data_IF_044272148685
#
_entry.id   IF_044272148685
#
_cell.length_a   1.000
_cell.length_b   1.000
_cell.length_c   1.000
_cell.angle_alpha   90.00
_cell.angle_beta   90.00
_cell.angle_gamma   90.00
#
_symmetry.space_group_name_H-M   'P 1'
#
loop_
_entity.id
_entity.type
_entity.pdbx_description
1 polymer ?
#
# COMPACT_ATOMS: atom_id res chain seq x y z
N UNK A 1 -5.37 -79.16 5.41
CA UNK A 1 -3.91 -78.11 5.90
C UNK A 1 -4.62 -76.72 6.43
N UNK A 2 -5.54 -76.53 7.46
CA UNK A 2 -4.73 -76.55 8.90
C UNK A 2 -3.83 -76.03 8.90
N UNK A 3 -3.02 -75.03 9.53
CA UNK A 3 -3.45 -74.24 11.05
C UNK A 3 -3.54 -72.76 10.85
N UNK A 4 -4.50 -72.13 11.53
CA UNK A 4 -4.49 -71.19 12.98
C UNK A 4 -3.71 -70.46 13.54
N UNK A 5 -4.53 -69.06 13.52
CA UNK A 5 -4.20 -68.49 14.77
C UNK A 5 -3.41 -68.54 16.38
N UNK A 6 -2.66 -67.88 16.45
CA UNK A 6 -2.47 -67.86 18.00
C UNK A 6 -1.28 -66.34 18.18
N UNK A 7 -1.52 -65.14 18.09
CA UNK A 7 -1.63 -64.41 19.81
C UNK A 7 -0.58 -64.97 20.85
N UNK A 8 0.33 -63.78 20.82
CA UNK A 8 1.11 -63.66 22.27
C UNK A 8 1.21 -61.88 22.44
N UNK A 9 0.88 -61.80 23.53
CA UNK A 9 1.18 -60.28 24.28
C UNK A 9 2.18 -60.32 24.51
N UNK A 10 2.73 -59.10 24.30
CA UNK A 10 4.15 -58.44 25.30
C UNK A 10 3.86 -57.13 25.27
N UNK A 11 2.91 -55.95 26.14
CA UNK A 11 3.61 -55.44 26.87
C UNK A 11 4.19 -53.65 26.82
N UNK A 12 3.07 -52.62 27.70
CA UNK A 12 3.11 -51.17 27.89
C UNK A 12 5.30 -51.04 28.07
N UNK A 13 5.78 -50.04 26.97
CA UNK A 13 6.52 -49.48 27.31
C UNK A 13 6.31 -48.04 26.57
N UNK A 14 5.40 -47.18 27.03
CA UNK A 14 5.20 -45.61 27.14
C UNK A 14 6.50 -44.96 27.54
N UNK A 15 7.07 -44.18 26.59
CA UNK A 15 8.21 -43.20 27.12
C UNK A 15 7.96 -42.02 26.23
N UNK A 16 8.16 -40.84 26.82
CA UNK A 16 7.71 -39.88 25.73
C UNK A 16 8.53 -39.30 25.11
N UNK A 17 8.70 -38.87 23.66
CA UNK A 17 9.32 -38.20 23.04
C UNK A 17 8.94 -36.78 22.94
N UNK A 18 9.62 -36.01 23.72
CA UNK A 18 9.22 -33.88 24.15
C UNK A 18 9.67 -33.62 22.78
N UNK A 19 9.33 -33.08 21.90
CA UNK A 19 9.44 -32.18 20.87
C UNK A 19 9.96 -30.90 21.58
N UNK A 20 10.94 -31.25 21.88
CA UNK A 20 12.36 -29.65 22.12
C UNK A 20 12.33 -28.72 20.63
N UNK A 21 10.91 -27.98 19.98
CA UNK A 21 11.33 -26.87 19.44
C UNK A 21 12.14 -26.33 20.41
N UNK A 22 12.86 -25.56 20.22
CA UNK A 22 13.33 -24.65 20.65
C UNK A 22 13.54 -23.38 19.97
N UNK A 23 12.27 -22.80 19.57
CA UNK A 23 12.17 -21.33 18.57
C UNK A 23 13.15 -20.47 19.47
N UNK A 24 14.32 -20.49 18.79
CA UNK A 24 14.88 -19.15 18.77
C UNK A 24 14.75 -17.59 19.06
N UNK A 25 14.18 -17.46 20.18
CA UNK A 25 13.70 -16.22 20.01
C UNK A 25 14.86 -14.61 19.55
N UNK A 26 14.12 -14.73 18.56
CA UNK A 26 14.84 -13.59 17.38
C UNK A 26 14.76 -12.53 18.65
N UNK A 27 16.24 -11.85 18.90
CA UNK A 27 16.84 -10.42 19.05
C UNK A 27 15.74 -9.43 18.03
N UNK A 28 14.59 -8.96 19.20
CA UNK A 28 13.73 -7.82 18.94
C UNK A 28 14.60 -6.92 19.77
N UNK A 29 15.32 -5.79 18.50
CA UNK A 29 15.64 -4.82 19.40
C UNK A 29 14.80 -4.13 20.59
N UNK A 30 15.04 -3.69 21.85
CA UNK A 30 14.37 -3.19 22.87
C UNK A 30 14.17 -1.57 22.51
N UNK A 31 13.51 -1.45 21.77
CA UNK A 31 12.68 -0.46 20.81
C UNK A 31 11.12 -0.29 20.78
N UNK A 32 10.78 0.56 21.97
CA UNK A 32 9.26 1.40 21.63
C UNK A 32 8.24 0.59 22.37
N UNK A 33 8.96 0.21 23.78
CA UNK A 33 7.42 0.30 25.02
C UNK A 33 7.71 1.68 25.71
N UNK A 34 9.07 2.48 25.36
CA UNK A 34 8.86 4.15 26.01
C UNK A 34 7.68 4.79 25.44
N UNK A 35 7.13 6.06 25.83
CA UNK A 35 6.87 6.92 25.14
C UNK A 35 6.95 7.36 24.16
N UNK A 36 6.27 7.57 22.76
CA UNK A 36 6.63 8.12 21.85
C UNK A 36 6.89 9.83 21.89
N UNK A 37 8.10 10.02 21.39
CA UNK A 37 8.50 11.47 21.04
C UNK A 37 7.99 12.36 20.04
N UNK A 38 7.27 12.88 20.47
CA UNK A 38 6.23 13.83 20.02
C UNK A 38 6.81 14.67 18.78
N UNK A 39 8.27 15.31 19.09
CA UNK A 39 9.26 16.08 18.53
C UNK A 39 9.49 15.49 17.40
N UNK A 40 9.89 13.99 17.04
CA UNK A 40 9.72 12.81 15.97
C UNK A 40 8.66 12.87 15.03
N UNK A 41 7.24 12.72 15.39
CA UNK A 41 6.25 12.88 14.73
C UNK A 41 5.89 13.83 14.00
N UNK A 42 4.94 13.78 12.73
CA UNK A 42 4.62 14.74 11.81
C UNK A 42 3.07 14.89 12.65
N UNK A 43 3.12 16.50 13.19
CA UNK A 43 1.89 16.79 13.56
C UNK A 43 0.77 17.13 12.69
N UNK A 44 0.81 17.24 11.62
CA UNK A 44 0.14 17.71 10.78
C UNK A 44 -1.08 16.64 10.44
N UNK A 45 -0.33 15.29 9.88
CA UNK A 45 -0.48 14.25 9.47
C UNK A 45 0.39 12.92 10.03
N UNK A 46 -0.07 11.86 10.82
CA UNK A 46 0.88 10.61 11.03
C UNK A 46 -0.20 9.60 11.21
N UNK A 47 0.45 8.49 10.82
CA UNK A 47 -0.05 7.30 10.68
C UNK A 47 0.55 6.39 12.27
N UNK A 48 -0.07 5.84 13.58
CA UNK A 48 0.79 5.32 14.43
C UNK A 48 -0.04 3.79 14.24
N UNK A 49 0.55 2.84 14.79
CA UNK A 49 0.56 1.34 14.67
C UNK A 49 0.48 1.23 16.04
N UNK A 50 -0.30 0.22 16.67
CA UNK A 50 -0.09 0.21 18.26
C UNK A 50 0.25 -1.04 17.86
N UNK A 51 1.16 -1.88 18.77
CA UNK A 51 1.44 -3.23 18.17
C UNK A 51 1.24 -3.99 20.10
N UNK A 52 1.32 -5.43 19.87
CA UNK A 52 1.37 -6.50 20.88
C UNK A 52 3.01 -7.25 20.90
N UNK A 53 3.34 -7.42 22.09
CA UNK A 53 4.82 -7.55 21.81
C UNK A 53 4.69 -9.44 21.31
N UNK A 54 3.57 -10.20 21.33
CA UNK A 54 3.81 -11.55 20.44
C UNK A 54 2.62 -11.17 19.11
N UNK A 55 2.43 -9.97 18.96
CA UNK A 55 1.36 -9.69 17.49
C UNK A 55 1.59 -10.17 15.97
N UNK A 56 1.06 -11.71 16.02
CA UNK A 56 1.23 -12.61 14.65
C UNK A 56 1.01 -11.32 13.52
N UNK A 57 -0.31 -10.73 13.48
CA UNK A 57 -0.77 -9.97 12.55
C UNK A 57 0.01 -8.50 12.73
N UNK A 58 0.46 -8.22 13.31
CA UNK A 58 1.31 -6.77 13.70
C UNK A 58 3.23 -7.42 12.44
N UNK A 59 3.35 -8.31 12.47
CA UNK A 59 4.40 -8.87 11.95
C UNK A 59 4.05 -8.87 10.34
N UNK A 60 2.66 -9.78 10.33
CA UNK A 60 1.91 -9.80 8.97
C UNK A 60 2.03 -8.46 8.22
N UNK A 61 1.23 -7.30 8.85
CA UNK A 61 1.41 -5.92 8.49
C UNK A 61 2.64 -5.26 8.12
N UNK A 62 3.64 -5.45 8.96
CA UNK A 62 4.92 -4.89 8.35
C UNK A 62 5.49 -5.50 7.50
N UNK A 63 5.19 -6.62 6.87
CA UNK A 63 5.83 -7.35 5.91
C UNK A 63 4.87 -7.01 4.75
N UNK A 64 3.71 -7.21 4.55
CA UNK A 64 2.77 -6.85 3.70
C UNK A 64 2.32 -5.16 3.46
N UNK A 65 2.96 -4.77 4.17
CA UNK A 65 2.93 -3.04 3.80
C UNK A 65 3.80 -2.04 4.18
N UNK A 66 4.69 -1.97 5.26
CA UNK A 66 5.29 -1.13 6.12
C UNK A 66 6.96 -1.48 5.46
N UNK A 67 6.68 -2.64 5.16
CA UNK A 67 8.72 -2.79 4.25
C UNK A 67 8.90 -2.24 3.11
N UNK A 68 7.64 -2.34 2.66
CA UNK A 68 7.50 -1.31 0.97
C UNK A 68 7.26 0.00 1.06
N UNK A 69 7.03 0.54 2.70
CA UNK A 69 6.24 2.14 2.82
C UNK A 69 7.08 3.04 1.76
N UNK A 70 6.24 3.41 1.03
CA UNK A 70 6.16 4.54 0.48
C UNK A 70 5.41 5.71 0.20
N UNK A 71 4.24 5.50 0.88
CA UNK A 71 3.18 6.56 0.95
C UNK A 71 3.57 7.63 0.95
N UNK A 72 2.89 9.21 0.68
CA UNK A 72 3.28 10.20 1.25
C UNK A 72 3.22 10.33 2.76
N UNK A 73 2.31 9.90 3.69
CA UNK A 73 1.88 9.90 4.96
C UNK A 73 3.18 9.20 5.75
N UNK A 74 3.72 10.17 6.67
CA UNK A 74 4.10 9.28 7.75
C UNK A 74 3.83 8.18 8.52
N UNK A 75 4.66 6.95 9.08
CA UNK A 75 3.94 5.92 9.62
C UNK A 75 4.96 5.54 10.37
N UNK A 76 4.74 4.87 11.96
CA UNK A 76 5.70 4.96 13.14
C UNK A 76 4.58 3.86 13.78
N UNK A 77 5.58 3.07 14.74
CA UNK A 77 5.20 1.53 15.29
C UNK A 77 5.24 1.59 16.98
N UNK A 78 4.90 1.46 17.75
CA UNK A 78 4.93 1.54 18.91
C UNK A 78 4.07 0.45 19.72
N UNK A 79 4.64 0.12 21.11
CA UNK A 79 4.25 -1.31 21.89
C UNK A 79 3.44 -0.32 23.11
N UNK A 80 3.82 0.99 23.46
CA UNK A 80 2.65 1.82 23.96
C UNK A 80 1.75 1.86 23.50
N UNK A 81 0.17 1.60 24.39
CA UNK A 81 -0.72 1.48 23.90
C UNK A 81 -1.23 3.08 23.85
N UNK A 82 -0.46 3.84 24.70
CA UNK A 82 -0.88 5.48 25.15
C UNK A 82 -0.20 6.19 23.67
N UNK A 83 -1.43 6.99 23.42
CA UNK A 83 -0.37 8.15 22.82
C UNK A 83 0.50 9.23 23.33
N UNK A 84 1.20 9.57 22.23
CA UNK A 84 1.68 11.04 22.83
C UNK A 84 1.15 11.72 23.67
N UNK A 85 2.30 12.07 24.59
CA UNK A 85 1.53 13.62 25.41
C UNK A 85 0.65 14.35 24.10
N UNK A 86 -0.37 15.03 24.52
CA UNK A 86 -1.15 16.75 24.11
C UNK A 86 -2.10 15.95 23.01
N UNK A 87 -2.17 14.38 22.25
CA UNK A 87 -2.33 13.60 21.78
C UNK A 87 -3.68 13.17 21.89
N UNK A 88 -4.93 12.63 21.46
CA UNK A 88 -6.15 12.12 21.50
C UNK A 88 -6.52 10.97 20.91
N UNK A 89 -7.00 9.85 22.08
CA UNK A 89 -7.85 9.11 20.94
C UNK A 89 -9.08 9.44 21.05
N UNK A 90 -9.85 8.55 19.82
CA UNK A 90 -11.52 8.86 19.98
C UNK A 90 -12.07 7.71 21.18
N UNK A 91 -11.21 6.08 20.78
CA UNK A 91 -11.43 5.43 21.65
C UNK A 91 -9.87 4.90 22.34
N UNK A 92 -10.16 4.09 23.66
CA UNK A 92 -8.64 3.16 23.53
C UNK A 92 -8.60 2.13 22.79
N UNK A 93 -6.93 1.59 22.60
CA UNK A 93 -6.65 0.31 21.48
C UNK A 93 -7.14 -0.87 22.42
N UNK A 94 -8.06 -1.62 22.41
CA UNK A 94 -8.11 -2.48 22.83
C UNK A 94 -7.72 -3.85 21.71
N UNK A 95 -7.35 -3.71 20.37
CA UNK A 95 -6.98 -5.08 19.79
C UNK A 95 -5.40 -4.24 19.03
N UNK A 96 -4.41 -5.57 18.81
CA UNK A 96 -3.09 -5.24 18.15
C UNK A 96 -3.38 -6.08 16.61
N UNK A 97 -2.90 -5.30 15.16
CA UNK A 97 -2.38 -3.80 14.74
C UNK A 97 -3.56 -3.39 15.03
N UNK A 98 -3.61 -2.25 15.98
CA UNK A 98 -4.17 -1.20 15.26
C UNK A 98 -3.67 0.34 15.00
N UNK A 99 -3.99 0.30 13.87
CA UNK A 99 -3.50 1.63 12.82
C UNK A 99 -3.99 2.70 13.18
N UNK A 100 -3.96 3.87 13.65
CA UNK A 100 -5.01 5.01 13.98
C UNK A 100 -3.95 5.99 12.59
N UNK A 101 -4.84 7.12 12.43
CA UNK A 101 -4.58 8.49 11.45
C UNK A 101 -4.82 9.46 12.36
N UNK A 102 -3.53 10.05 12.44
CA UNK A 102 -3.74 11.45 13.70
C UNK A 102 -4.16 13.11 12.79
N UNK A 103 -4.41 13.77 13.19
CA UNK A 103 -4.19 14.71 12.14
C UNK A 103 -4.24 15.69 13.28
N UNK A 104 -3.06 16.92 13.44
CA UNK A 104 -3.08 17.75 14.49
C UNK A 104 -2.92 17.06 15.86
N UNK A 105 -2.78 15.84 16.00
CA UNK A 105 -2.87 15.35 17.07
C UNK A 105 -4.40 14.82 17.89
N UNK A 106 -5.37 14.71 16.87
CA UNK A 106 -6.13 13.95 16.93
C UNK A 106 -6.25 12.76 16.45
N UNK A 107 -7.15 11.59 17.07
CA UNK A 107 -7.44 10.61 15.79
C UNK A 107 -8.60 11.55 15.21
N UNK A 108 -8.57 11.07 13.44
CA UNK A 108 -9.42 10.67 12.78
C UNK A 108 -9.89 9.76 11.90
N UNK A 109 -9.49 8.57 11.76
CA UNK A 109 -9.45 7.53 11.62
C UNK A 109 -8.60 6.50 12.14
N UNK A 110 -9.13 5.04 12.10
CA UNK A 110 -8.89 3.77 12.82
C UNK A 110 -8.91 2.68 11.55
N UNK A 111 -7.91 1.79 11.74
CA UNK A 111 -7.87 0.36 11.20
C UNK A 111 -7.52 -0.41 12.46
N UNK A 112 -8.90 -1.25 12.86
CA UNK A 112 -8.26 -2.31 13.96
C UNK A 112 -8.41 -3.92 13.27
N UNK A 113 -7.16 -4.48 13.81
CA UNK A 113 -6.94 -5.57 13.68
C UNK A 113 -6.12 -5.72 11.71
N UNK A 114 -5.79 -6.87 11.48
CA UNK A 114 -5.16 -6.99 10.12
C UNK A 114 -5.31 -8.30 10.01
N UNK A 115 -5.59 -8.78 8.53
CA UNK A 115 -5.72 -9.96 8.26
C UNK A 115 -5.38 -10.69 7.03
N UNK A 116 -4.40 -9.65 6.58
CA UNK A 116 -3.43 -9.99 5.30
C UNK A 116 -4.73 -9.18 4.09
N UNK A 117 -5.38 -8.66 4.39
CA UNK A 117 -6.12 -7.84 3.02
C UNK A 117 -5.44 -6.36 3.00
N UNK A 118 -4.31 -6.54 2.12
CA UNK A 118 -4.07 -5.56 1.46
C UNK A 118 -4.73 -4.22 0.73
N UNK A 119 -5.57 -4.81 -0.06
CA UNK A 119 -6.57 -4.06 -0.70
C UNK A 119 -7.59 -3.44 0.19
N UNK A 120 -7.91 -4.10 1.24
CA UNK A 120 -9.11 -3.42 2.03
C UNK A 120 -8.18 -2.59 3.49
N UNK A 121 -6.78 -2.47 3.26
CA UNK A 121 -6.17 -1.71 4.13
C UNK A 121 -6.19 -0.43 3.55
N UNK A 122 -5.19 -0.37 2.04
CA UNK A 122 -5.11 0.49 1.29
C UNK A 122 -6.65 1.39 0.74
N UNK A 123 -7.66 0.69 0.41
CA UNK A 123 -8.77 1.36 0.70
C UNK A 123 -9.01 2.44 1.61
N UNK A 124 -9.39 1.31 2.73
CA UNK A 124 -9.41 2.32 3.96
C UNK A 124 -8.55 4.14 4.27
N UNK A 125 -7.15 3.46 4.04
CA UNK A 125 -5.96 4.85 3.81
C UNK A 125 -6.84 5.75 2.60
N UNK A 126 -6.68 4.97 1.41
CA UNK A 126 -6.88 5.75 0.25
C UNK A 126 -8.21 6.67 0.52
N UNK A 127 -9.41 6.80 0.87
CA UNK A 127 -10.59 7.35 1.78
C UNK A 127 -10.25 8.26 2.69
N UNK A 128 -8.97 8.09 3.76
CA UNK A 128 -8.61 9.49 3.97
C UNK A 128 -7.86 10.51 3.44
N UNK A 129 -6.98 10.32 2.21
CA UNK A 129 -5.91 10.60 1.72
C UNK A 129 -6.57 11.51 0.31
N UNK A 130 -7.57 10.96 -0.42
CA UNK A 130 -8.18 10.85 -1.60
C UNK A 130 -9.47 12.36 -1.09
N UNK A 131 -9.14 13.31 -2.57
CA UNK A 131 -10.36 14.18 -2.05
C UNK A 131 -11.73 13.07 -2.80
N UNK A 132 -12.67 13.90 -2.64
CA UNK A 132 -14.05 13.61 -3.40
C UNK A 132 -14.08 12.72 -4.73
N UNK A 133 -13.37 13.61 -5.05
CA UNK A 133 -13.27 14.04 -6.97
C UNK A 133 -12.17 13.02 -7.10
N UNK A 134 -11.22 12.49 -6.36
CA UNK A 134 -10.26 11.38 -6.11
C UNK A 134 -10.62 9.93 -6.25
N UNK A 135 -11.15 9.75 -5.27
CA UNK A 135 -12.25 8.90 -4.64
C UNK A 135 -13.33 8.22 -5.44
N UNK A 136 -14.10 9.32 -5.99
CA UNK A 136 -14.94 8.58 -7.53
C UNK A 136 -14.32 8.17 -8.74
N UNK A 137 -12.85 8.55 -8.88
CA UNK A 137 -11.90 8.03 -9.82
C UNK A 137 -11.83 6.70 -9.70
N UNK A 138 -10.72 6.81 -8.15
CA UNK A 138 -10.03 5.59 -7.53
C UNK A 138 -11.07 4.58 -7.40
N UNK A 139 -11.99 4.41 -6.63
CA UNK A 139 -13.16 3.60 -6.18
C UNK A 139 -14.32 3.48 -7.15
N UNK A 140 -15.10 4.07 -7.53
CA UNK A 140 -15.71 4.09 -8.23
C UNK A 140 -15.56 3.85 -10.37
N UNK A 141 -14.50 3.70 -10.58
CA UNK A 141 -14.01 3.29 -11.87
C UNK A 141 -14.80 5.13 -12.66
N UNK A 142 -14.85 5.94 -11.62
CA UNK A 142 -15.19 7.21 -12.70
C UNK A 142 -13.54 7.63 -13.35
N UNK A 143 -14.44 8.63 -14.30
CA UNK A 143 -13.07 9.55 -14.77
C UNK A 143 -13.86 11.30 -15.07
N UNK A 144 -12.18 11.66 -14.64
CA UNK A 144 -12.39 13.54 -14.73
C UNK A 144 -12.73 13.39 -16.14
N UNK A 145 -12.93 14.86 -15.93
CA UNK A 145 -13.66 15.60 -17.21
C UNK A 145 -11.94 15.85 -18.09
N UNK A 146 -12.02 15.45 -19.55
CA UNK A 146 -11.24 15.81 -20.35
C UNK A 146 -10.38 17.39 -20.02
N UNK A 147 -9.24 17.21 -20.11
CA UNK A 147 -8.79 19.01 -20.26
C UNK A 147 -8.54 19.10 -18.78
N UNK A 148 -8.73 18.78 -17.78
CA UNK A 148 -9.05 19.23 -16.43
C UNK A 148 -8.31 18.63 -15.47
N UNK A 149 -7.67 17.04 -16.05
CA UNK A 149 -6.71 16.71 -14.90
C UNK A 149 -5.30 17.38 -14.37
N UNK A 150 -5.11 17.75 -12.91
CA UNK A 150 -3.74 18.05 -12.59
C UNK A 150 -2.33 17.85 -12.94
N UNK A 151 -2.33 16.61 -13.53
CA UNK A 151 -1.01 15.96 -14.30
C UNK A 151 -1.17 16.09 -15.83
N UNK A 152 -2.35 16.83 -16.69
CA UNK A 152 -2.43 16.72 -17.93
C UNK A 152 -1.70 17.49 -18.46
N UNK A 153 -0.61 18.77 -17.80
CA UNK A 153 0.05 19.79 -18.51
C UNK A 153 1.78 19.13 -17.86
N UNK A 154 1.97 18.41 -16.83
CA UNK A 154 2.89 17.84 -16.49
C UNK A 154 3.89 17.70 -17.68
N UNK A 155 4.90 18.32 -17.87
CA UNK A 155 6.45 17.60 -18.70
C UNK A 155 7.60 17.88 -18.09
N UNK A 156 7.92 18.02 -16.83
CA UNK A 156 9.27 17.83 -15.73
C UNK A 156 9.77 16.46 -16.19
N UNK A 157 10.91 16.18 -15.69
CA UNK A 157 11.44 14.95 -15.65
C UNK A 157 10.91 14.22 -14.18
N UNK A 158 10.54 13.33 -14.41
CA UNK A 158 9.75 12.55 -12.93
C UNK A 158 9.36 11.36 -12.42
N UNK A 159 8.61 11.04 -11.80
CA UNK A 159 7.72 9.76 -11.59
C UNK A 159 6.45 10.02 -11.66
N UNK A 160 5.70 9.79 -12.26
CA UNK A 160 4.23 9.77 -11.55
C UNK A 160 3.72 8.33 -10.43
N UNK A 161 3.48 8.29 -9.25
CA UNK A 161 3.21 7.58 -8.31
C UNK A 161 1.90 7.42 -8.05
N UNK A 162 1.40 6.27 -7.01
CA UNK A 162 0.37 6.05 -6.93
C UNK A 162 0.16 7.30 -5.68
N UNK A 163 -0.90 7.49 -5.40
CA UNK A 163 -0.98 9.08 -4.70
C UNK A 163 -1.28 8.39 -3.68
N UNK A 164 -1.80 6.75 -2.77
CA UNK A 164 -1.72 6.75 -1.91
C UNK A 164 -0.73 6.17 -1.34
N UNK A 165 -0.11 5.16 -2.01
CA UNK A 165 1.26 4.15 -1.77
C UNK A 165 2.17 4.74 -1.64
N UNK A 166 2.45 5.51 -2.65
CA UNK A 166 3.59 6.40 -3.18
C UNK A 166 4.33 5.56 -4.57
N UNK A 167 3.75 4.39 -4.75
CA UNK A 167 4.35 3.17 -5.69
C UNK A 167 4.66 3.84 -6.93
N UNK A 168 5.72 3.91 -7.63
CA UNK A 168 6.23 4.20 -9.17
C UNK A 168 5.21 3.84 -9.85
N UNK A 169 4.55 4.54 -10.76
CA UNK A 169 3.73 3.85 -11.82
C UNK A 169 3.78 4.29 -13.25
N UNK A 170 4.22 5.49 -13.26
CA UNK A 170 4.70 5.66 -14.90
C UNK A 170 6.04 6.91 -14.70
N UNK A 171 7.04 6.83 -16.02
CA UNK A 171 8.02 7.99 -16.05
C UNK A 171 7.34 8.87 -16.20
N UNK A 172 8.10 10.47 -16.59
CA UNK A 172 7.77 11.59 -17.51
C UNK A 172 7.86 11.36 -19.50
N UNK A 173 9.10 10.01 -19.19
CA UNK A 173 9.94 9.86 -20.58
C UNK A 173 8.69 8.59 -21.17
N UNK A 174 7.76 8.84 -20.77
CA UNK A 174 6.85 7.68 -21.60
C UNK A 174 5.88 8.55 -21.37
N UNK A 175 5.24 9.70 -21.34
CA UNK A 175 4.39 10.53 -21.69
C UNK A 175 4.19 11.10 -22.84
N UNK A 176 3.26 11.10 -23.38
CA UNK A 176 2.99 11.80 -24.42
C UNK A 176 1.75 12.70 -24.75
N UNK A 177 1.66 13.84 -26.16
CA UNK A 177 0.64 14.34 -26.16
C UNK A 177 -0.44 13.59 -26.84
N UNK A 178 -1.17 13.00 -26.72
CA UNK A 178 -2.53 12.12 -27.14
C UNK A 178 -3.32 13.26 -27.90
N UNK A 179 -3.82 14.12 -27.51
CA UNK A 179 -4.86 15.25 -28.12
C UNK A 179 -5.97 14.70 -27.20
N UNK A 180 -5.81 13.89 -26.32
CA UNK A 180 -7.44 13.32 -25.81
C UNK A 180 -8.30 14.14 -24.40
N UNK A 181 -6.88 14.97 -23.91
CA UNK A 181 -7.49 15.49 -22.86
C UNK A 181 -7.02 14.99 -21.74
N UNK A 182 -6.84 13.66 -21.91
CA UNK A 182 -6.17 12.88 -20.51
C UNK A 182 -4.36 12.23 -20.56
N UNK A 183 -3.61 12.55 -19.67
CA UNK A 183 -2.31 12.12 -19.10
C UNK A 183 -2.43 10.79 -19.79
N UNK A 184 -1.62 10.72 -21.16
CA UNK A 184 -1.24 9.09 -22.14
C UNK A 184 0.36 8.87 -21.63
N UNK A 185 0.54 7.45 -21.34
CA UNK A 185 1.80 7.82 -21.92
C UNK A 185 2.03 5.84 -22.43
N UNK A 186 2.83 5.87 -23.45
CA UNK A 186 3.34 4.75 -24.47
C UNK A 186 3.22 3.20 -23.44
N UNK A 187 4.02 3.71 -21.86
CA UNK A 187 4.11 2.25 -21.07
C UNK A 187 4.30 2.95 -19.80
N UNK A 188 4.18 1.89 -18.47
CA UNK A 188 3.89 1.99 -17.37
C UNK A 188 5.31 1.27 -17.13
N UNK A 189 5.55 1.61 -15.69
CA UNK A 189 6.87 0.75 -15.03
C UNK A 189 6.35 -0.37 -14.88
N UNK A 190 7.70 -1.57 -15.28
CA UNK A 190 7.25 -3.21 -14.95
C UNK A 190 6.50 -3.23 -13.48
N UNK A 191 5.68 -4.01 -13.97
CA UNK A 191 4.90 -4.60 -12.87
C UNK A 191 3.89 -3.74 -11.88
N UNK A 192 3.66 -2.56 -12.11
CA UNK A 192 3.23 -1.00 -11.57
C UNK A 192 1.97 -1.02 -11.58
N UNK A 193 1.38 -1.81 -13.01
CA UNK A 193 0.11 -2.20 -13.21
C UNK A 193 -0.63 -3.09 -13.11
N UNK A 194 -1.98 -3.28 -13.24
CA UNK A 194 -2.31 -4.55 -13.59
C UNK A 194 -3.88 -4.52 -14.40
N UNK A 195 -4.02 -5.04 -15.67
CA UNK A 195 -5.23 -4.72 -16.48
C UNK A 195 -6.04 -5.72 -16.42
N UNK A 196 -7.46 -5.50 -16.68
CA UNK A 196 -8.78 -6.06 -16.33
C UNK A 196 -10.04 -5.68 -17.38
N UNK A 197 -10.73 -6.84 -17.93
CA UNK A 197 -11.45 -6.53 -18.97
C UNK A 197 -12.66 -5.56 -18.50
N UNK A 198 -12.89 -4.77 -18.96
CA UNK A 198 -13.77 -3.68 -19.09
C UNK A 198 -14.95 -3.94 -20.13
N UNK A 199 -16.27 -4.36 -19.40
CA UNK A 199 -17.33 -4.70 -20.79
C UNK A 199 -18.91 -3.72 -20.36
N UNK A 200 -17.99 -2.70 -19.42
CA UNK A 200 -19.29 -1.52 -18.63
C UNK A 200 -19.64 -0.82 -20.01
N UNK A 201 -20.82 -0.17 -20.01
CA UNK A 201 -20.92 1.07 -20.55
C UNK A 201 -21.25 0.32 -22.23
N UNK A 202 -21.30 -1.37 -23.00
CA UNK A 202 -21.60 -1.87 -23.98
C UNK A 202 -20.27 -1.57 -24.74
N UNK A 203 -19.48 -1.13 -24.14
CA UNK A 203 -17.89 -0.89 -24.74
C UNK A 203 -16.54 -2.33 -24.39
N UNK A 204 -15.99 -2.71 -25.04
CA UNK A 204 -15.08 -3.59 -24.73
C UNK A 204 -13.60 -2.66 -24.40
N UNK A 205 -13.24 -2.61 -23.35
CA UNK A 205 -11.92 -1.73 -22.65
C UNK A 205 -11.40 -2.81 -22.11
N UNK A 206 -9.58 -2.38 -21.61
CA UNK A 206 -8.86 -2.69 -21.00
C UNK A 206 -8.85 -1.71 -20.09
N UNK A 207 -9.32 -1.97 -18.70
CA UNK A 207 -8.95 -1.08 -17.45
C UNK A 207 -7.75 -1.33 -16.96
N UNK A 208 -6.74 -0.33 -16.69
CA UNK A 208 -5.56 -0.42 -15.89
C UNK A 208 -6.15 0.23 -14.58
N UNK A 209 -5.21 -0.59 -13.68
CA UNK A 209 -5.50 -0.61 -11.89
C UNK A 209 -3.61 -0.62 -11.77
N UNK A 210 -4.33 0.60 -10.73
CA UNK A 210 -2.21 0.22 -9.56
C UNK A 210 -1.75 -0.89 -9.38
N UNK A 211 -0.74 -1.30 -9.25
CA UNK A 211 -0.76 -3.08 -8.80
C UNK A 211 -0.81 -2.62 -7.27
N UNK A 212 -0.47 -1.70 -6.90
CA UNK A 212 -0.05 -1.52 -5.24
C UNK A 212 -1.15 -1.69 -4.60
N UNK A 213 -2.27 -0.55 -4.53
CA UNK A 213 -3.43 0.19 -3.84
C UNK A 213 -4.47 -0.65 -4.65
N UNK A 214 -4.54 -1.26 -5.92
CA UNK A 214 -5.68 -1.83 -6.42
C UNK A 214 -6.42 -0.31 -7.22
N UNK A 215 -6.38 0.97 -6.94
CA UNK A 215 -7.08 1.92 -7.57
C UNK A 215 -7.26 2.08 -9.14
N UNK A 216 -8.13 2.30 -9.78
CA UNK A 216 -8.68 2.40 -11.09
C UNK A 216 -7.80 3.69 -11.29
N UNK A 217 -7.03 3.77 -11.87
CA UNK A 217 -6.22 4.88 -13.43
C UNK A 217 -6.66 5.08 -13.98
N UNK A 218 -7.50 4.05 -15.31
CA UNK A 218 -8.16 4.63 -16.66
C UNK A 218 -7.67 3.48 -17.57
N UNK A 219 -7.24 3.54 -18.56
CA UNK A 219 -8.08 2.54 -19.70
C UNK A 219 -6.08 2.50 -20.37
N UNK A 220 -6.38 0.83 -20.88
CA UNK A 220 -5.08 1.23 -22.19
C UNK A 220 -5.93 0.69 -23.93
N UNK A 221 -5.32 1.08 -24.71
CA UNK A 221 -5.88 1.10 -25.94
C UNK A 221 -4.81 0.95 -26.84
N UNK A 222 -4.86 0.27 -28.12
CA UNK A 222 -3.76 -0.37 -28.95
C UNK A 222 -3.80 0.82 -30.08
N UNK A 223 -3.68 1.94 -30.23
CA UNK A 223 -3.25 3.36 -30.96
C UNK A 223 -2.00 4.22 -30.41
N UNK A 224 -1.37 3.96 -29.57
CA UNK A 224 -0.08 4.53 -29.31
C UNK A 224 1.11 4.82 -29.92
N UNK A 225 1.95 5.41 -29.62
CA UNK A 225 3.10 5.71 -30.78
C UNK A 225 4.06 4.54 -30.55
N UNK A 226 5.38 4.14 -31.04
CA UNK A 226 6.13 3.38 -31.19
C UNK A 226 6.78 3.68 -29.79
N UNK A 227 7.73 2.55 -29.10
CA UNK A 227 7.73 1.28 -29.52
C UNK A 227 6.75 0.34 -28.99
N UNK A 228 5.91 1.36 -28.21
CA UNK A 228 4.95 -0.19 -27.58
C UNK A 228 3.18 -0.30 -28.60
N UNK A 229 3.24 0.79 -29.21
CA UNK A 229 1.87 1.28 -29.74
C UNK A 229 0.55 1.09 -28.73
N UNK A 230 1.29 0.94 -27.81
CA UNK A 230 0.05 0.90 -26.48
C UNK A 230 -0.12 2.65 -25.99
N UNK A 231 -1.29 3.14 -25.39
CA UNK A 231 -1.78 4.22 -25.34
C UNK A 231 -2.14 4.12 -23.41
N UNK A 232 -1.65 4.28 -22.72
CA UNK A 232 -2.32 4.32 -21.36
C UNK A 232 -3.26 5.75 -20.97
N UNK A 233 -4.26 5.80 -21.03
CA UNK A 233 -4.98 7.15 -21.13
C UNK A 233 -5.02 6.93 -19.68
N UNK A 234 -4.54 7.78 -18.80
CA UNK A 234 -4.96 7.53 -17.47
C UNK A 234 -5.52 8.79 -16.64
N UNK A 235 -6.10 8.79 -15.81
CA UNK A 235 -7.32 10.08 -14.85
C UNK A 235 -5.83 10.64 -14.15
N UNK A 236 -5.84 12.04 -14.53
CA UNK A 236 -4.56 12.80 -14.09
C UNK A 236 -4.48 13.00 -12.46
N UNK A 237 -5.79 13.20 -11.94
CA UNK A 237 -6.51 13.40 -10.53
C UNK A 237 -6.04 12.35 -9.74
N UNK A 238 -5.74 10.87 -10.76
CA UNK A 238 -5.10 10.01 -9.37
C UNK A 238 -3.80 9.24 -9.17
N UNK A 239 -3.17 11.03 -10.12
CA UNK A 239 -1.48 10.35 -10.44
C UNK A 239 -1.14 11.46 -8.77
N UNK A 240 0.10 11.29 -8.83
CA UNK A 240 0.78 12.36 -7.93
C UNK A 240 2.16 12.04 -8.55
N UNK A 241 2.69 13.33 -9.13
CA UNK A 241 4.02 13.94 -9.53
C UNK A 241 5.05 13.80 -8.82
N UNK A 242 6.10 13.64 -9.00
CA UNK A 242 7.89 13.23 -8.36
C UNK A 242 8.20 13.52 -9.09
N UNK A 243 8.90 15.04 -8.86
CA UNK A 243 10.24 15.36 -10.33
C UNK A 243 11.64 14.61 -9.58
N UNK A 244 12.34 14.72 -10.62
CA UNK A 244 13.59 14.20 -10.21
C UNK A 244 14.69 15.19 -10.09
N UNK A 245 15.56 14.56 -8.78
CA UNK A 245 15.97 15.61 -8.17
C UNK A 245 17.17 16.35 -9.11
N UNK A 246 17.59 17.71 -9.07
CA UNK A 246 18.14 18.49 -10.33
C UNK A 246 19.60 18.21 -9.72
N UNK A 247 20.25 17.18 -10.59
CA UNK A 247 21.98 17.49 -10.51
C UNK A 247 22.31 18.41 -10.88
N UNK A 248 22.75 19.05 -10.12
CA UNK A 248 23.40 20.26 -9.99
C UNK A 248 24.77 20.01 -10.90
N UNK A 249 24.73 20.11 -12.30
CA UNK A 249 26.15 19.97 -13.05
C UNK A 249 27.09 20.97 -12.12
N UNK A 250 28.18 20.41 -10.92
CA UNK A 250 29.54 20.59 -10.78
C UNK A 250 29.92 21.90 -12.20
N UNK A 251 30.27 22.91 -12.30
CA UNK A 251 30.69 23.58 -12.87
C UNK A 251 32.52 22.79 -13.44
N UNK A 252 32.86 22.05 -14.84
CA UNK A 252 33.83 21.97 -15.02
C UNK A 252 35.01 23.35 -14.97
N UNK A 253 36.08 23.30 -13.70
CA UNK A 253 37.54 23.65 -14.44
C UNK A 253 37.67 23.60 -15.43
#
# INVERSE_FOLDING_TARGET
MHFKRALHTLLFALCGLAFNNAYAADNLPTQNRGELNVKSLNFERQLIVFEGIDCVYCRQFKADVMDSWKSPVAITRTLNLNVPKGWTLDKPVFATPTIVLFERGKEVSRYTGYNGEKARFWEWLGYQLLTPAQQKIAFEQGTERAFTGSNLDEKRAGTFVDPITGAALFRSDSKFESGTGWPSFFTPLPGSVTTHEDISYGMKRVEVRSASSGIHLGHVFDDGPAPTFKRYCINGNVLKFVPDAIQSKSPSK
#
